data_IF_131776493769
#
_entry.id   IF_131776493769
#
_cell.length_a   1.000
_cell.length_b   1.000
_cell.length_c   1.000
_cell.angle_alpha   90.00
_cell.angle_beta   90.00
_cell.angle_gamma   90.00
#
_symmetry.space_group_name_H-M   'P 1'
#
loop_
_entity.id
_entity.type
_entity.pdbx_description
1 polymer ?
#
# COMPACT_ATOMS: atom_id res chain seq x y z
N UNK A 1 17.68 -10.75 -52.47
CA UNK A 1 17.70 -9.81 -51.29
C UNK A 1 16.64 -9.40 -50.38
N UNK A 2 16.00 -10.35 -49.86
CA UNK A 2 14.47 -9.94 -49.30
C UNK A 2 14.62 -9.74 -47.68
N UNK A 3 14.14 -8.36 -47.55
CA UNK A 3 14.67 -7.85 -45.88
C UNK A 3 13.28 -8.54 -45.25
N UNK A 4 13.75 -9.09 -44.00
CA UNK A 4 12.41 -9.46 -42.97
C UNK A 4 12.64 -9.02 -41.52
N UNK A 5 11.81 -7.72 -42.22
CA UNK A 5 11.75 -6.49 -41.09
C UNK A 5 10.26 -6.62 -40.33
N UNK A 6 9.67 -7.58 -40.28
CA UNK A 6 8.25 -7.98 -39.82
C UNK A 6 8.31 -8.27 -37.88
N UNK A 7 9.76 -9.33 -37.68
CA UNK A 7 9.54 -10.02 -36.52
C UNK A 7 10.02 -9.59 -35.06
N UNK A 8 10.52 -8.54 -35.14
CA UNK A 8 11.78 -7.81 -34.53
C UNK A 8 10.51 -6.66 -32.91
N UNK A 9 9.52 -6.25 -33.78
CA UNK A 9 8.73 -5.55 -32.92
C UNK A 9 7.66 -6.60 -32.50
N UNK A 10 7.44 -7.80 -32.71
CA UNK A 10 6.18 -8.33 -32.08
C UNK A 10 7.03 -8.88 -30.86
N UNK A 11 8.66 -9.25 -30.87
CA UNK A 11 8.99 -10.27 -29.79
C UNK A 11 9.06 -9.00 -28.75
N UNK A 12 9.50 -7.76 -28.81
CA UNK A 12 9.60 -7.16 -28.20
C UNK A 12 8.11 -6.68 -27.26
N UNK A 13 7.02 -6.57 -28.10
CA UNK A 13 5.70 -6.20 -27.38
C UNK A 13 5.72 -7.36 -26.33
N UNK A 14 5.44 -8.94 -27.16
CA UNK A 14 5.46 -9.71 -26.24
C UNK A 14 6.44 -10.07 -24.71
N UNK A 15 7.72 -9.95 -24.70
CA UNK A 15 8.23 -9.53 -23.64
C UNK A 15 7.80 -8.82 -22.46
N UNK A 16 7.69 -7.28 -23.00
CA UNK A 16 6.76 -6.18 -22.50
C UNK A 16 5.96 -6.86 -21.80
N UNK A 17 4.94 -7.33 -22.50
CA UNK A 17 3.22 -7.82 -22.06
C UNK A 17 3.81 -9.14 -21.58
N UNK A 18 4.51 -10.04 -21.50
CA UNK A 18 4.82 -11.37 -20.32
C UNK A 18 5.26 -11.00 -19.24
N UNK A 19 5.86 -9.76 -18.93
CA UNK A 19 6.53 -9.25 -17.55
C UNK A 19 5.56 -8.73 -16.77
N UNK A 20 4.69 -8.44 -16.96
CA UNK A 20 2.99 -8.56 -16.13
C UNK A 20 2.09 -9.77 -16.12
N UNK A 21 3.35 -10.72 -15.60
CA UNK A 21 2.34 -12.05 -14.62
C UNK A 21 2.75 -11.08 -13.22
N UNK A 22 1.53 -10.49 -12.89
CA UNK A 22 1.28 -10.27 -11.41
C UNK A 22 1.93 -11.36 -10.59
N UNK A 23 2.81 -11.44 -9.70
CA UNK A 23 3.30 -11.90 -9.32
C UNK A 23 2.23 -11.52 -7.44
N UNK A 24 1.01 -12.34 -7.64
CA UNK A 24 0.31 -12.17 -6.58
C UNK A 24 0.98 -12.59 -5.33
N UNK A 25 2.01 -11.90 -4.90
CA UNK A 25 2.60 -11.72 -3.51
C UNK A 25 1.47 -12.00 -2.32
N UNK A 26 1.87 -13.11 -1.74
CA UNK A 26 0.79 -13.28 -0.94
C UNK A 26 0.40 -12.07 -0.05
N UNK A 27 -0.99 -11.25 0.20
CA UNK A 27 -0.74 -10.46 0.79
C UNK A 27 -0.66 -10.34 2.05
N UNK A 28 -0.17 -11.14 2.62
CA UNK A 28 0.67 -11.19 4.12
C UNK A 28 1.64 -9.62 4.49
N UNK A 29 1.16 -8.62 4.62
CA UNK A 29 1.84 -7.61 5.03
C UNK A 29 3.04 -8.41 5.57
N UNK A 30 4.25 -8.04 5.53
CA UNK A 30 5.62 -8.46 5.88
C UNK A 30 6.04 -8.23 7.63
N UNK A 31 5.47 -7.08 7.90
CA UNK A 31 4.70 -7.14 9.85
C UNK A 31 4.46 -8.06 10.18
N UNK A 32 4.28 -8.88 9.65
CA UNK A 32 3.32 -10.39 10.09
C UNK A 32 4.59 -11.35 10.06
N UNK A 33 5.41 -11.31 9.27
CA UNK A 33 6.55 -12.58 8.82
C UNK A 33 7.71 -12.19 10.05
N UNK A 34 7.84 -11.24 10.97
CA UNK A 34 8.76 -10.62 11.34
C UNK A 34 8.55 -11.27 12.94
N UNK A 35 7.57 -11.93 13.26
CA UNK A 35 6.73 -11.83 14.59
C UNK A 35 7.11 -13.72 14.73
N UNK A 36 7.98 -14.43 13.73
CA UNK A 36 7.59 -15.80 14.33
C UNK A 36 8.48 -16.66 14.88
N UNK A 37 9.96 -15.95 15.08
CA UNK A 37 11.15 -16.62 15.65
C UNK A 37 11.32 -17.09 16.95
N UNK A 38 10.93 -16.08 18.28
CA UNK A 38 10.99 -15.81 19.00
C UNK A 38 10.23 -15.50 19.80
N UNK A 39 8.69 -16.13 20.19
CA UNK A 39 7.72 -15.36 20.81
C UNK A 39 8.26 -16.40 22.53
N UNK A 40 8.43 -15.00 22.95
CA UNK A 40 8.93 -15.49 24.62
C UNK A 40 7.39 -15.54 25.07
N UNK A 41 7.24 -16.04 26.37
CA UNK A 41 6.34 -16.36 27.20
C UNK A 41 5.41 -15.28 27.80
N UNK A 42 6.14 -13.85 27.75
CA UNK A 42 5.54 -12.91 27.56
C UNK A 42 4.57 -11.65 26.11
N UNK A 43 5.07 -12.57 24.84
CA UNK A 43 4.70 -12.24 23.68
C UNK A 43 3.35 -12.83 23.84
N UNK A 44 3.29 -14.03 23.75
CA UNK A 44 1.52 -14.62 23.89
C UNK A 44 0.84 -14.21 24.63
N UNK A 45 1.47 -13.63 25.94
CA UNK A 45 0.35 -13.37 26.83
C UNK A 45 0.37 -11.36 26.79
N UNK A 46 1.24 -10.91 25.86
CA UNK A 46 1.05 -9.44 25.68
C UNK A 46 -0.33 -9.93 24.52
N UNK A 47 -0.37 -10.26 23.61
CA UNK A 47 -1.42 -10.23 22.08
C UNK A 47 -2.74 -11.20 22.57
N UNK A 48 -2.28 -12.07 23.55
CA UNK A 48 -3.94 -12.78 24.34
C UNK A 48 -4.53 -11.31 25.25
N UNK A 49 -3.65 -10.51 25.91
CA UNK A 49 -4.68 -9.50 26.86
C UNK A 49 -4.87 -8.65 25.93
N UNK A 50 -4.38 -8.18 24.63
CA UNK A 50 -4.95 -7.08 23.90
C UNK A 50 -6.30 -7.52 23.41
N UNK A 51 -6.54 -8.10 23.14
CA UNK A 51 -7.28 -9.60 22.28
C UNK A 51 -8.64 -9.50 23.48
N UNK A 52 -7.99 -9.59 24.88
CA UNK A 52 -9.20 -9.68 25.75
C UNK A 52 -9.80 -8.73 26.34
N UNK A 53 -8.87 -7.66 26.31
CA UNK A 53 -9.29 -6.16 27.42
C UNK A 53 -10.40 -5.11 25.65
N UNK A 54 -9.96 -5.75 25.03
CA UNK A 54 -10.97 -4.69 24.08
C UNK A 54 -12.17 -5.66 23.75
N UNK A 55 -12.25 -6.80 24.38
CA UNK A 55 -14.08 -7.02 23.64
C UNK A 55 -14.57 -7.01 25.11
N UNK A 56 -16.25 -6.93 24.96
CA UNK A 56 -17.45 -6.75 25.21
C UNK A 56 -17.89 -7.86 25.31
N UNK A 57 -17.06 -9.60 25.45
CA UNK A 57 -17.40 -10.28 26.14
C UNK A 57 -16.90 -10.32 27.58
N UNK A 58 -15.71 -9.86 27.99
CA UNK A 58 -14.88 -9.48 29.00
C UNK A 58 -15.67 -8.94 29.68
N UNK A 59 -15.99 -7.50 29.84
CA UNK A 59 -17.07 -7.35 30.55
C UNK A 59 -18.20 -7.90 30.78
N UNK A 60 -18.69 -8.54 30.18
CA UNK A 60 -20.26 -8.99 30.67
C UNK A 60 -19.85 -9.95 31.41
N UNK A 61 -19.29 -10.98 30.99
CA UNK A 61 -18.35 -12.40 32.08
C UNK A 61 -18.21 -11.78 33.21
N UNK A 62 -17.20 -10.61 33.72
CA UNK A 62 -16.91 -9.74 34.51
C UNK A 62 -18.09 -9.64 35.53
N UNK A 63 -19.06 -8.61 34.94
CA UNK A 63 -20.30 -8.07 36.01
C UNK A 63 -21.15 -9.21 36.17
N UNK A 64 -21.49 -10.66 35.33
CA UNK A 64 -21.97 -11.41 35.59
C UNK A 64 -21.37 -12.21 36.89
N UNK A 65 -20.70 -12.60 36.74
CA UNK A 65 -19.72 -13.12 37.63
C UNK A 65 -20.04 -12.26 39.32
N UNK A 66 -19.53 -11.53 39.74
CA UNK A 66 -19.69 -10.29 40.42
C UNK A 66 -21.29 -10.46 41.07
N UNK A 67 -22.73 -10.16 40.21
CA UNK A 67 -23.60 -9.85 40.04
C UNK A 67 -24.12 -11.34 40.59
N UNK A 68 -23.36 -12.80 40.57
CA UNK A 68 -23.74 -13.82 40.91
C UNK A 68 -23.31 -13.70 42.40
N UNK A 69 -21.85 -13.76 42.38
CA UNK A 69 -21.27 -13.78 43.93
C UNK A 69 -22.14 -12.86 44.72
N UNK A 70 -22.51 -11.58 44.79
CA UNK A 70 -23.48 -10.84 45.26
C UNK A 70 -24.81 -11.51 46.31
N UNK A 71 -25.40 -12.10 44.56
CA UNK A 71 -26.47 -12.33 44.62
C UNK A 71 -26.43 -13.77 45.74
N UNK A 72 -25.92 -14.88 45.15
CA UNK A 72 -25.23 -15.99 46.02
C UNK A 72 -25.21 -15.87 48.20
N UNK A 73 -24.37 -14.53 47.97
CA UNK A 73 -23.94 -13.95 49.58
C UNK A 73 -25.36 -13.63 50.03
N UNK A 74 -25.61 -12.91 49.41
CA UNK A 74 -26.94 -11.79 49.77
C UNK A 74 -28.14 -12.99 50.25
N UNK A 75 -28.21 -13.81 49.68
CA UNK A 75 -29.31 -15.13 49.35
C UNK A 75 -28.86 -16.24 51.03
N UNK A 76 -27.62 -16.50 51.04
CA UNK A 76 -26.94 -16.57 52.16
C UNK A 76 -27.12 -16.18 53.82
N UNK A 77 -27.39 -15.12 53.27
CA UNK A 77 -27.48 -13.82 54.68
C UNK A 77 -28.85 -14.67 55.40
N UNK A 78 -29.35 -15.53 54.79
CA UNK A 78 -31.00 -15.57 54.92
C UNK A 78 -30.58 -16.62 55.81
N UNK A 79 -29.58 -17.44 55.53
CA UNK A 79 -29.38 -18.81 56.01
C UNK A 79 -27.69 -19.19 57.19
N UNK A 80 -27.84 -18.84 58.35
CA UNK A 80 -26.69 -19.31 58.89
C UNK A 80 -25.52 -19.17 59.11
N UNK A 81 -24.80 -19.22 57.45
CA UNK A 81 -23.50 -19.65 57.50
C UNK A 81 -23.25 -18.56 56.78
N UNK A 82 -22.41 -17.72 56.99
CA UNK A 82 -22.16 -16.06 56.12
C UNK A 82 -20.61 -16.78 55.73
N UNK A 83 -20.13 -16.93 54.55
CA UNK A 83 -19.33 -17.00 53.85
C UNK A 83 -18.51 -15.48 53.68
N UNK A 84 -19.22 -14.83 53.30
CA UNK A 84 -18.62 -13.13 53.01
C UNK A 84 -19.64 -11.80 54.14
N UNK A 85 -19.45 -11.82 54.78
CA UNK A 85 -20.36 -10.82 55.32
C UNK A 85 -20.15 -9.39 55.00
N UNK A 86 -21.15 -7.99 55.00
CA UNK A 86 -21.30 -6.85 54.42
C UNK A 86 -19.85 -5.97 55.18
N UNK A 87 -19.32 -5.60 54.79
CA UNK A 87 -18.58 -5.15 53.55
C UNK A 87 -17.44 -5.89 52.80
N UNK A 88 -18.12 -6.88 52.42
CA UNK A 88 -17.74 -7.83 51.29
C UNK A 88 -16.23 -8.12 51.23
N UNK A 89 -15.38 -8.12 52.57
CA UNK A 89 -13.93 -8.42 52.66
C UNK A 89 -13.09 -8.75 51.56
N UNK A 90 -13.61 -10.20 51.22
CA UNK A 90 -13.13 -10.83 50.35
C UNK A 90 -13.21 -10.09 48.66
N UNK A 91 -14.22 -10.19 48.15
CA UNK A 91 -14.16 -9.08 47.10
C UNK A 91 -13.48 -8.18 46.93
N UNK A 92 -13.54 -7.37 47.73
CA UNK A 92 -12.83 -6.11 47.76
C UNK A 92 -11.27 -6.40 47.75
N UNK A 93 -10.86 -7.54 48.51
CA UNK A 93 -9.51 -7.39 48.25
C UNK A 93 -9.26 -8.64 47.19
N UNK A 94 -9.66 -8.92 46.53
CA UNK A 94 -9.92 -9.47 44.86
C UNK A 94 -9.28 -8.64 44.18
N UNK A 95 -10.61 -7.75 44.10
CA UNK A 95 -10.51 -5.91 43.19
C UNK A 95 -9.31 -5.37 43.25
N UNK A 96 -9.23 -5.16 44.82
CA UNK A 96 -7.84 -4.89 44.91
C UNK A 96 -6.70 -4.90 44.09
N UNK A 97 -6.28 -6.56 44.19
CA UNK A 97 -5.44 -7.43 43.91
C UNK A 97 -5.48 -7.37 42.86
N UNK A 98 -6.10 -7.54 41.93
CA UNK A 98 -6.83 -7.37 40.48
C UNK A 98 -6.48 -5.76 39.93
N UNK A 99 -6.67 -5.23 40.34
CA UNK A 99 -6.00 -3.62 39.77
C UNK A 99 -4.63 -3.16 40.17
N UNK A 100 -4.50 -3.85 41.30
CA UNK A 100 -2.39 -3.62 41.35
C UNK A 100 -1.69 -4.58 40.40
N UNK A 101 -2.64 -6.15 40.02
CA UNK A 101 -1.90 -6.66 38.52
C UNK A 101 -2.03 -5.81 37.29
N UNK A 102 -3.12 -5.47 37.23
CA UNK A 102 -3.84 -4.59 36.11
C UNK A 102 -2.62 -3.73 35.63
N UNK A 103 -2.43 -2.84 36.32
CA UNK A 103 -1.29 -1.70 36.02
C UNK A 103 0.47 -2.41 35.70
N UNK A 104 1.20 -3.02 35.76
CA UNK A 104 1.83 -3.61 35.07
C UNK A 104 1.70 -4.34 33.57
N UNK A 105 0.49 -5.16 34.40
CA UNK A 105 0.14 -6.39 32.93
C UNK A 105 -0.51 -5.30 31.37
N UNK A 106 -0.70 -4.23 31.82
CA UNK A 106 -0.85 -3.13 30.89
C UNK A 106 0.10 -2.42 30.37
N UNK A 107 0.62 -1.68 30.97
CA UNK A 107 1.93 -1.62 30.28
C UNK A 107 2.91 -2.22 30.18
N UNK A 108 3.06 -3.24 29.99
CA UNK A 108 4.13 -4.78 28.97
C UNK A 108 2.70 -4.42 28.19
N UNK A 109 1.76 -4.89 27.54
CA UNK A 109 1.08 -5.14 26.69
C UNK A 109 0.74 -3.57 25.66
N UNK A 110 1.06 -2.30 26.51
CA UNK A 110 1.47 -0.81 25.95
C UNK A 110 2.61 -0.88 25.09
N UNK A 111 3.82 -1.77 25.67
CA UNK A 111 4.41 -1.40 25.31
C UNK A 111 4.93 -2.00 24.28
N UNK A 112 4.51 -3.39 24.13
CA UNK A 112 4.74 -4.72 22.83
C UNK A 112 3.40 -3.79 21.60
N UNK A 113 2.50 -3.12 21.84
CA UNK A 113 1.87 -2.68 20.80
C UNK A 113 2.59 -1.91 20.57
N UNK A 114 2.53 -0.99 21.17
CA UNK A 114 3.71 0.41 20.46
C UNK A 114 5.11 -0.06 19.86
N UNK A 115 5.45 -0.73 20.07
CA UNK A 115 6.54 -1.71 19.32
C UNK A 115 6.20 -1.98 18.09
N UNK A 116 5.41 -2.63 17.94
CA UNK A 116 4.51 -3.04 16.74
C UNK A 116 4.02 -2.11 15.50
N UNK A 117 3.35 -1.16 16.08
CA UNK A 117 2.87 -0.13 15.83
C UNK A 117 4.09 0.79 15.28
N UNK A 118 5.06 0.83 15.51
CA UNK A 118 6.48 1.79 15.30
C UNK A 118 6.85 0.65 14.18
N UNK A 119 6.71 -0.31 14.08
CA UNK A 119 7.78 -1.33 13.20
C UNK A 119 6.77 -0.82 11.72
N UNK A 120 5.35 -1.22 12.11
CA UNK A 120 4.07 -1.22 11.02
C UNK A 120 4.57 0.59 10.50
N UNK A 121 4.69 1.55 11.25
CA UNK A 121 5.14 2.80 10.53
C UNK A 121 6.16 3.18 9.85
N UNK A 122 7.48 2.91 10.29
CA UNK A 122 8.63 2.46 9.84
C UNK A 122 8.52 1.49 8.44
N UNK A 123 7.68 0.28 8.22
CA UNK A 123 7.72 -0.31 7.12
C UNK A 123 6.92 0.41 6.37
N UNK A 124 5.75 1.26 6.45
CA UNK A 124 4.84 2.17 5.43
C UNK A 124 5.72 3.54 5.37
N UNK A 125 6.57 4.56 5.83
CA UNK A 125 7.51 5.34 5.56
C UNK A 125 8.16 4.54 4.07
N UNK A 126 9.39 3.70 4.67
CA UNK A 126 9.77 3.30 3.29
C UNK A 126 9.03 2.90 2.14
N UNK A 127 7.96 2.43 2.41
CA UNK A 127 7.27 1.72 0.64
C UNK A 127 6.63 3.22 0.47
N UNK A 128 6.34 4.34 1.15
CA UNK A 128 5.85 5.59 0.55
C UNK A 128 7.35 6.78 -0.21
N UNK A 129 8.38 6.05 0.56
CA UNK A 129 9.39 6.54 0.04
C UNK A 129 10.09 5.75 -1.15
N UNK A 130 9.47 5.04 -1.29
CA UNK A 130 9.88 3.58 -2.74
C UNK A 130 8.98 4.29 -3.64
N UNK A 131 7.77 4.45 -3.29
CA UNK A 131 6.35 5.00 -4.50
C UNK A 131 6.98 6.14 -5.07
N UNK A 132 7.23 7.02 -4.36
CA UNK A 132 7.60 8.57 -4.77
C UNK A 132 8.97 8.65 -5.50
N UNK A 133 9.88 7.66 -5.59
CA UNK A 133 10.77 7.18 -6.40
C UNK A 133 10.19 6.73 -7.90
N UNK A 134 9.16 6.40 -7.88
CA UNK A 134 8.74 5.08 -8.83
C UNK A 134 7.98 6.45 -9.67
N UNK A 135 7.40 7.21 -8.71
CA UNK A 135 6.38 8.64 -9.03
C UNK A 135 7.44 9.36 -10.22
N UNK A 136 8.85 9.75 -9.34
CA UNK A 136 9.24 10.46 -10.29
C UNK A 136 10.21 10.08 -11.35
N UNK A 137 10.35 8.67 -11.65
CA UNK A 137 10.81 7.90 -12.49
C UNK A 137 9.71 8.05 -13.87
N UNK A 138 8.67 7.47 -13.32
CA UNK A 138 7.73 7.59 -14.48
C UNK A 138 7.17 9.10 -14.90
N UNK A 139 7.10 10.05 -14.12
CA UNK A 139 7.46 11.54 -13.97
C UNK A 139 8.62 11.93 -15.52
N UNK A 140 9.38 11.21 -15.25
CA UNK A 140 10.91 11.32 -16.30
C UNK A 140 11.01 10.82 -17.21
N UNK A 141 10.47 9.21 -17.22
CA UNK A 141 9.92 8.85 -18.86
C UNK A 141 8.57 9.56 -19.62
N UNK A 142 8.10 10.10 -19.20
CA UNK A 142 6.89 10.80 -19.51
C UNK A 142 7.66 12.00 -20.45
N UNK A 143 7.80 12.56 -19.30
CA UNK A 143 8.34 13.74 -20.18
C UNK A 143 9.66 13.43 -21.18
N UNK A 144 10.49 12.46 -21.10
CA UNK A 144 10.80 12.15 -22.49
C UNK A 144 10.57 11.82 -23.44
N UNK A 145 9.16 11.10 -23.49
CA UNK A 145 8.74 11.08 -24.52
C UNK A 145 7.76 12.34 -25.02
N UNK A 146 7.53 13.16 -24.43
CA UNK A 146 6.91 14.00 -24.83
C UNK A 146 7.69 14.87 -25.73
N UNK A 147 9.30 14.90 -25.16
CA UNK A 147 10.02 15.97 -25.87
C UNK A 147 10.41 14.64 -27.10
N UNK A 148 10.41 13.93 -27.47
CA UNK A 148 10.70 13.02 -28.52
C UNK A 148 9.46 13.12 -29.88
N UNK A 149 8.34 13.35 -28.90
CA UNK A 149 6.88 14.01 -29.49
C UNK A 149 7.47 14.98 -30.44
N UNK A 150 7.90 16.26 -29.71
CA UNK A 150 7.84 17.41 -30.07
C UNK A 150 8.95 17.17 -31.17
N UNK A 151 10.34 16.48 -31.15
CA UNK A 151 11.04 16.45 -31.77
C UNK A 151 10.87 15.88 -33.22
N UNK A 152 9.61 15.03 -32.84
CA UNK A 152 9.69 14.41 -34.24
C UNK A 152 8.37 15.23 -35.19
N UNK A 153 7.55 16.38 -34.65
CA UNK A 153 6.73 17.09 -34.95
C UNK A 153 7.56 17.94 -35.71
N UNK A 154 8.49 18.74 -35.10
CA UNK A 154 9.43 19.56 -35.43
C UNK A 154 9.70 19.17 -36.94
N UNK A 155 10.59 17.89 -37.04
CA UNK A 155 11.06 17.07 -38.21
C UNK A 155 10.43 16.99 -39.34
N UNK A 156 8.59 16.46 -38.99
CA UNK A 156 7.82 16.42 -40.08
C UNK A 156 7.31 18.00 -40.64
N UNK A 157 7.51 19.09 -39.88
CA UNK A 157 7.17 20.37 -40.15
C UNK A 157 8.37 20.51 -41.21
N UNK A 158 9.72 20.55 -40.89
CA UNK A 158 10.78 20.76 -41.35
C UNK A 158 10.44 19.99 -43.17
N UNK A 159 10.18 18.73 -42.99
CA UNK A 159 10.00 17.97 -44.32
C UNK A 159 8.90 18.79 -45.15
N UNK A 160 7.62 18.60 -44.51
CA UNK A 160 6.79 19.52 -44.85
C UNK A 160 7.24 20.92 -45.91
N UNK A 161 8.21 21.43 -45.36
CA UNK A 161 8.36 22.58 -45.89
C UNK A 161 9.83 22.39 -46.90
N UNK A 162 9.88 21.73 -46.95
CA UNK A 162 11.08 21.04 -47.85
C UNK A 162 10.34 20.32 -49.30
N UNK A 163 9.33 19.78 -48.87
CA UNK A 163 8.88 19.06 -50.04
C UNK A 163 7.66 20.47 -50.90
N UNK A 164 7.15 20.93 -50.16
CA UNK A 164 6.67 22.71 -50.61
C UNK A 164 7.73 23.27 -51.56
N UNK A 165 8.59 23.46 -51.29
CA UNK A 165 10.27 24.46 -52.11
C UNK A 165 10.27 23.64 -53.37
N UNK A 166 10.51 22.22 -52.73
CA UNK A 166 10.51 21.20 -54.24
C UNK A 166 9.62 21.24 -55.39
N UNK A 167 8.07 21.60 -54.82
CA UNK A 167 6.90 21.41 -55.51
C UNK A 167 7.14 22.77 -56.27
N UNK A 168 7.61 23.95 -55.36
CA UNK A 168 7.26 25.21 -56.03
C UNK A 168 8.39 25.37 -57.06
N UNK A 169 9.64 25.20 -56.57
CA UNK A 169 10.67 25.22 -57.67
C UNK A 169 10.24 24.49 -59.16
N UNK A 170 10.11 23.46 -58.97
CA UNK A 170 9.53 22.07 -60.32
C UNK A 170 8.45 23.06 -61.01
N UNK A 171 7.56 23.53 -60.07
CA UNK A 171 6.61 24.48 -61.17
C UNK A 171 6.96 25.69 -61.85
N UNK A 172 8.13 26.48 -61.15
CA UNK A 172 8.73 27.34 -61.65
C UNK A 172 9.15 27.19 -63.09
N UNK A 173 9.72 26.02 -62.51
CA UNK A 173 10.96 25.31 -64.27
C UNK A 173 10.02 25.11 -65.24
N UNK A 174 8.74 24.25 -64.89
CA UNK A 174 7.85 23.65 -65.84
C UNK A 174 7.16 24.93 -66.14
N UNK A 175 6.69 26.01 -65.77
CA UNK A 175 6.04 27.46 -66.24
C UNK A 175 7.32 28.03 -67.16
N UNK A 176 8.56 28.02 -66.47
CA UNK A 176 9.79 28.83 -67.41
C UNK A 176 10.07 27.79 -68.58
N UNK A 177 10.07 26.87 -68.70
CA UNK A 177 10.19 25.71 -69.41
C UNK A 177 9.08 25.93 -70.99
N UNK A 178 7.98 25.73 -70.63
CA UNK A 178 6.63 26.46 -71.46
C UNK A 178 6.86 28.07 -72.05
N UNK A 179 7.07 28.95 -71.50
CA UNK A 179 7.06 29.79 -71.93
C UNK A 179 8.50 30.05 -73.09
N UNK A 180 9.37 29.01 -73.08
CA UNK A 180 10.38 29.17 -74.50
C UNK A 180 10.13 28.55 -75.30
N UNK A 181 9.11 27.62 -75.62
CA UNK A 181 8.15 26.93 -76.43
C UNK A 181 7.51 27.97 -77.55
N UNK A 182 6.88 29.22 -76.80
CA UNK A 182 5.95 30.30 -77.53
C UNK A 182 6.73 31.06 -78.41
N UNK A 183 7.83 31.13 -78.53
CA UNK A 183 8.59 32.43 -79.16
C UNK A 183 8.27 31.70 -80.62
N UNK A 184 7.59 32.17 -81.97
CA UNK A 184 7.78 32.15 -83.11
C UNK A 184 9.11 32.38 -83.65
N UNK A 185 9.91 31.38 -84.61
CA UNK A 185 11.00 31.94 -85.02
C UNK A 185 10.57 32.61 -86.24
N UNK A 186 10.74 34.24 -86.71
CA UNK A 186 10.62 34.53 -88.04
C UNK A 186 10.95 34.01 -89.23
#
# INVERSE_FOLDING_TARGET
>A
MTVRTGDTGSVAVHEALTRRKYQTQDHKHPVNVIHHEHATFGEQLADGIASFIGSWRFLTIQTFLVAAWVTINTLQVTGKIHIDPYPYILLNLAFSTQAAYTGPVLLLAGNRQSQKDRLTLEHAAHEADKADRQNVQILSAIKQNTTLTEKNTEVTITILQHVETLVQEHIAEMVGAGKRRKTPRP
#
